data_IF_675129309492
#
_entry.id   IF_675129309492
#
_cell.length_a   1.000
_cell.length_b   1.000
_cell.length_c   1.000
_cell.angle_alpha   90.00
_cell.angle_beta   90.00
_cell.angle_gamma   90.00
#
_symmetry.space_group_name_H-M   'P 1'
#
loop_
_entity.id
_entity.type
_entity.pdbx_description
1 polymer ?
#
# COMPACT_ATOMS: atom_id res chain seq x y z
N UNK A 1 3.24 -23.57 -25.13
CA UNK A 1 2.81 -22.37 -25.52
C UNK A 1 2.46 -21.28 -24.43
N UNK A 2 2.23 -21.49 -23.68
CA UNK A 2 1.55 -20.69 -22.33
C UNK A 2 3.37 -19.43 -21.67
N UNK A 3 4.06 -20.66 -21.36
CA UNK A 3 5.32 -19.93 -20.95
C UNK A 3 6.42 -19.14 -21.61
N UNK A 4 6.02 -18.95 -22.89
CA UNK A 4 6.69 -18.41 -24.15
C UNK A 4 6.07 -17.09 -23.91
N UNK A 5 4.65 -16.67 -23.85
CA UNK A 5 3.74 -15.61 -24.42
C UNK A 5 4.27 -14.85 -22.21
N UNK A 6 3.95 -15.90 -21.24
CA UNK A 6 4.86 -14.77 -20.41
C UNK A 6 6.03 -14.22 -19.91
N UNK A 7 6.94 -14.88 -20.59
CA UNK A 7 8.17 -14.36 -20.65
C UNK A 7 7.99 -13.06 -21.65
N UNK A 8 7.44 -13.24 -22.89
CA UNK A 8 7.66 -11.73 -23.78
C UNK A 8 7.25 -10.95 -23.40
N UNK A 9 5.49 -11.36 -22.23
CA UNK A 9 5.15 -10.02 -21.73
C UNK A 9 5.75 -9.72 -20.01
N UNK A 10 6.46 -10.21 -19.62
CA UNK A 10 7.46 -9.58 -18.44
C UNK A 10 8.50 -8.71 -19.49
N UNK A 11 9.09 -9.19 -20.21
CA UNK A 11 10.13 -8.66 -20.98
C UNK A 11 9.74 -7.39 -21.66
N UNK A 12 8.38 -7.42 -22.54
CA UNK A 12 8.18 -6.39 -22.59
C UNK A 12 7.90 -5.25 -21.58
N UNK A 13 7.32 -5.21 -20.31
CA UNK A 13 6.89 -4.48 -19.51
C UNK A 13 8.49 -3.98 -18.85
N UNK A 14 9.39 -4.82 -18.92
CA UNK A 14 10.79 -4.24 -18.12
C UNK A 14 11.26 -3.57 -19.11
N UNK A 15 11.21 -3.94 -20.47
CA UNK A 15 11.58 -2.72 -21.19
C UNK A 15 10.96 -1.39 -21.45
N UNK A 16 9.40 -1.64 -21.22
CA UNK A 16 8.84 0.36 -21.73
C UNK A 16 9.09 0.68 -20.18
N UNK A 17 9.12 -0.20 -18.84
CA UNK A 17 10.09 0.50 -18.08
C UNK A 17 10.82 1.37 -18.20
N UNK A 18 11.90 0.58 -18.43
CA UNK A 18 13.38 0.91 -18.77
C UNK A 18 13.12 2.52 -19.04
N UNK A 19 12.62 2.53 -20.35
CA UNK A 19 12.04 3.54 -21.87
C UNK A 19 12.09 4.85 -20.76
N UNK A 20 10.80 4.33 -20.22
CA UNK A 20 10.17 5.34 -19.69
C UNK A 20 10.99 6.13 -18.28
N UNK A 21 11.08 5.31 -17.34
CA UNK A 21 12.60 6.12 -16.55
C UNK A 21 13.83 6.45 -17.17
N UNK A 22 14.20 6.23 -18.21
CA UNK A 22 14.88 6.87 -18.90
C UNK A 22 14.73 8.05 -19.87
N UNK A 23 13.56 8.02 -20.18
CA UNK A 23 13.18 9.78 -20.45
C UNK A 23 12.89 10.56 -19.46
N UNK A 24 12.24 10.00 -17.99
CA UNK A 24 12.38 10.94 -17.24
C UNK A 24 13.21 11.40 -16.61
N UNK A 25 14.95 10.56 -16.77
CA UNK A 25 16.26 11.02 -15.71
C UNK A 25 16.44 12.07 -17.34
N UNK A 26 16.02 11.54 -18.28
CA UNK A 26 16.80 12.89 -19.34
C UNK A 26 15.73 13.89 -19.61
N UNK A 27 14.62 14.22 -19.20
CA UNK A 27 14.16 15.05 -18.73
C UNK A 27 14.48 15.59 -17.78
N UNK A 28 14.90 15.05 -16.23
CA UNK A 28 15.20 15.93 -15.15
C UNK A 28 16.55 16.37 -15.90
N UNK A 29 17.37 15.70 -15.85
CA UNK A 29 19.16 16.57 -16.11
C UNK A 29 19.80 15.82 -15.29
N UNK A 30 20.69 15.83 -15.66
CA UNK A 30 21.95 15.43 -14.57
C UNK A 30 22.46 16.39 -13.74
N UNK A 31 22.14 17.47 -13.81
CA UNK A 31 22.80 18.51 -13.00
C UNK A 31 21.09 19.09 -11.91
N UNK A 32 20.09 18.97 -12.02
CA UNK A 32 19.12 18.98 -11.36
C UNK A 32 19.43 17.94 -10.25
N UNK A 33 19.97 16.37 -11.17
CA UNK A 33 19.75 15.49 -10.20
C UNK A 33 21.14 16.04 -8.55
N UNK A 34 21.95 16.33 -9.18
CA UNK A 34 23.19 16.79 -8.36
C UNK A 34 22.93 17.92 -7.49
N UNK A 35 22.05 18.99 -7.61
CA UNK A 35 21.66 20.30 -7.05
C UNK A 35 20.90 19.82 -5.74
N UNK A 36 20.19 18.68 -6.42
CA UNK A 36 18.85 18.44 -5.18
C UNK A 36 19.06 17.18 -4.53
N UNK A 37 20.57 16.55 -4.58
CA UNK A 37 20.89 15.42 -3.93
C UNK A 37 20.14 15.32 -2.49
N UNK A 38 20.60 15.95 -1.84
CA UNK A 38 20.34 16.86 -0.26
C UNK A 38 19.03 16.43 -0.30
N UNK A 39 17.98 17.09 -0.73
CA UNK A 39 16.65 16.85 -0.75
C UNK A 39 16.37 15.74 -0.87
N UNK A 40 16.93 15.00 -1.55
CA UNK A 40 15.96 13.90 -2.16
C UNK A 40 16.17 12.55 -1.14
N UNK A 41 17.34 12.81 -0.56
CA UNK A 41 17.68 11.80 0.57
C UNK A 41 16.95 12.40 1.42
N UNK A 42 17.03 13.31 2.10
CA UNK A 42 16.12 14.24 3.35
C UNK A 42 14.53 13.52 3.09
N UNK A 43 13.85 14.13 2.11
CA UNK A 43 12.45 14.17 1.53
C UNK A 43 12.05 12.90 1.89
N UNK A 44 13.26 11.99 1.38
CA UNK A 44 12.83 10.66 1.16
C UNK A 44 12.83 9.91 1.99
N UNK A 45 13.81 10.35 3.30
CA UNK A 45 13.54 9.00 4.90
C UNK A 45 12.33 10.28 5.11
N UNK A 46 11.72 11.46 4.94
CA UNK A 46 10.42 11.68 5.72
C UNK A 46 9.72 11.54 5.11
N UNK A 47 9.12 11.16 3.62
CA UNK A 47 8.38 10.08 2.64
C UNK A 47 7.96 9.00 3.65
N UNK A 48 8.99 7.88 3.80
CA UNK A 48 9.30 6.84 4.79
C UNK A 48 8.65 6.41 5.65
N UNK A 49 9.39 7.67 6.66
CA UNK A 49 8.64 8.05 7.95
C UNK A 49 6.90 7.92 7.94
N UNK A 50 6.55 9.03 7.23
CA UNK A 50 5.11 8.87 7.30
C UNK A 50 4.58 7.65 6.50
N UNK A 51 5.01 6.80 5.12
CA UNK A 51 4.41 5.63 4.93
C UNK A 51 4.38 4.77 6.01
N UNK A 52 5.44 4.54 6.32
CA UNK A 52 5.79 3.41 7.89
C UNK A 52 5.20 3.11 8.92
N UNK A 53 4.44 4.78 9.32
CA UNK A 53 3.69 4.80 10.21
C UNK A 53 2.75 4.61 10.23
N UNK A 54 2.04 5.25 9.21
CA UNK A 54 1.00 5.03 8.58
C UNK A 54 0.02 3.44 8.06
N UNK A 55 1.03 2.92 7.66
CA UNK A 55 1.13 1.27 7.03
C UNK A 55 1.27 0.57 8.51
N UNK A 56 1.93 1.03 9.66
CA UNK A 56 2.38 -0.17 10.50
C UNK A 56 0.94 0.60 11.18
N UNK A 57 -0.27 1.27 11.84
CA UNK A 57 -1.15 1.53 11.97
C UNK A 57 -2.45 0.76 10.65
N UNK A 58 -2.28 1.10 9.87
CA UNK A 58 -2.85 0.23 9.32
C UNK A 58 -3.11 -1.47 9.21
N UNK A 59 -1.87 -1.72 9.16
CA UNK A 59 -1.53 -3.25 9.36
C UNK A 59 -2.20 -4.02 11.13
N UNK A 60 -2.00 -3.02 11.90
CA UNK A 60 -2.12 -3.23 13.39
C UNK A 60 -3.52 -3.38 13.75
N UNK A 61 -4.35 -2.68 13.20
CA UNK A 61 -5.88 -2.42 13.07
C UNK A 61 -7.00 -2.59 12.02
N UNK A 62 -6.08 -2.92 10.74
CA UNK A 62 -6.55 -3.68 9.30
C UNK A 62 -6.35 -5.77 9.62
N UNK A 63 -5.65 -5.61 9.95
CA UNK A 63 -5.77 -7.11 9.87
C UNK A 63 -6.51 -7.96 11.14
N UNK A 64 -5.99 -6.92 12.54
CA UNK A 64 -7.38 -8.14 13.44
C UNK A 64 -8.76 -7.70 12.98
N UNK A 65 -8.86 -6.57 12.50
CA UNK A 65 -10.04 -5.53 12.28
C UNK A 65 -10.77 -7.06 11.11
N UNK A 66 -10.12 -7.40 10.21
CA UNK A 66 -10.68 -8.61 9.27
C UNK A 66 -10.69 -9.62 9.42
N UNK A 67 -9.91 -10.20 10.30
CA UNK A 67 -9.80 -11.21 11.19
C UNK A 67 -10.96 -10.99 12.25
N UNK A 68 -11.40 -10.35 12.74
CA UNK A 68 -12.35 -10.25 13.80
C UNK A 68 -14.08 -10.15 12.61
N UNK A 69 -14.26 -9.41 11.83
CA UNK A 69 -14.93 -9.43 10.57
C UNK A 69 -15.66 -10.89 10.15
N UNK A 70 -14.32 -11.28 9.59
CA UNK A 70 -14.20 -12.95 9.11
C UNK A 70 -15.21 -14.02 9.80
N UNK A 71 -15.18 -13.71 11.61
CA UNK A 71 -16.28 -14.75 12.08
C UNK A 71 -17.63 -14.58 12.32
N UNK A 72 -18.08 -16.27 12.22
CA UNK A 72 -19.32 -16.07 11.85
C UNK A 72 -20.30 -15.30 13.11
N UNK A 73 -19.92 -14.73 14.11
CA UNK A 73 -20.45 -14.04 15.37
C UNK A 73 -20.37 -12.72 14.36
N UNK A 74 -19.53 -12.44 13.36
CA UNK A 74 -19.63 -11.29 13.06
C UNK A 74 -20.20 -10.82 11.79
N UNK A 75 -20.53 -11.86 11.26
CA UNK A 75 -21.20 -11.98 9.76
C UNK A 75 -21.99 -11.00 9.20
N UNK A 76 -22.73 -10.22 10.24
CA UNK A 76 -24.16 -9.31 10.41
C UNK A 76 -23.55 -8.10 9.73
N UNK A 77 -22.32 -7.80 11.13
CA UNK A 77 -21.22 -6.38 10.97
C UNK A 77 -20.58 -6.65 9.93
N UNK A 78 -20.25 -7.28 8.83
CA UNK A 78 -19.22 -7.33 8.15
C UNK A 78 -19.87 -6.71 7.53
N UNK A 79 -21.03 -6.57 6.98
CA UNK A 79 -21.54 -6.32 5.74
C UNK A 79 -21.91 -4.96 5.80
N UNK A 80 -22.04 -4.24 6.64
CA UNK A 80 -22.26 -2.61 7.51
C UNK A 80 -20.99 -2.09 7.08
N UNK A 81 -19.72 -2.84 7.76
CA UNK A 81 -18.32 -2.45 8.21
C UNK A 81 -17.69 -2.33 6.47
N UNK A 82 -17.82 -3.14 5.88
CA UNK A 82 -17.67 -3.01 4.50
C UNK A 82 -18.21 -1.82 3.56
N UNK A 83 -19.32 -1.36 3.76
CA UNK A 83 -20.84 -0.50 3.23
C UNK A 83 -19.72 0.74 3.92
N UNK A 84 -19.38 0.95 5.08
CA UNK A 84 -18.94 2.18 5.87
C UNK A 84 -17.30 2.35 5.11
N UNK A 85 -16.43 1.19 5.22
CA UNK A 85 -15.29 1.70 4.59
C UNK A 85 -15.65 1.48 2.93
N UNK A 86 -16.24 1.54 2.17
CA UNK A 86 -16.56 1.76 0.74
C UNK A 86 -17.22 3.21 0.87
N UNK A 87 -17.90 3.97 1.25
CA UNK A 87 -18.26 5.11 1.54
C UNK A 87 -16.77 5.86 1.84
N UNK A 88 -16.19 5.62 2.75
CA UNK A 88 -15.11 6.28 2.90
C UNK A 88 -14.06 6.31 2.11
N UNK A 89 -13.85 5.14 1.21
CA UNK A 89 -12.82 5.30 0.20
C UNK A 89 -13.33 5.85 -1.26
N UNK A 90 -14.71 6.65 -1.08
CA UNK A 90 -15.09 7.55 -2.26
C UNK A 90 -14.71 8.67 -1.94
N UNK A 91 -14.12 9.63 -0.69
CA UNK A 91 -13.59 10.34 -0.47
C UNK A 91 -12.62 10.39 -0.91
N UNK A 92 -12.27 12.44 -1.15
CA UNK A 92 -11.15 12.59 -2.11
C UNK A 92 -9.75 12.46 -0.91
N UNK A 93 -8.59 11.78 -1.55
CA UNK A 93 -7.63 11.58 -0.27
C UNK A 93 -7.57 13.13 0.40
N UNK A 94 -7.15 14.22 -0.46
CA UNK A 94 -6.92 15.79 -0.05
C UNK A 94 -7.80 15.80 1.11
N UNK A 95 -9.58 15.51 0.88
CA UNK A 95 -10.44 16.22 1.84
C UNK A 95 -10.57 15.65 3.25
N UNK A 96 -9.84 14.08 3.10
CA UNK A 96 -9.67 13.68 4.43
C UNK A 96 -8.06 14.03 5.05
N UNK A 97 -7.19 14.59 4.11
CA UNK A 97 -6.28 15.07 4.85
C UNK A 97 -6.72 16.84 5.14
N UNK A 98 -7.46 17.85 4.85
CA UNK A 98 -8.15 18.41 5.11
C UNK A 98 -8.77 18.32 6.52
N UNK A 99 -9.27 17.96 6.68
CA UNK A 99 -10.48 17.20 7.53
C UNK A 99 -9.40 16.62 8.76
N UNK A 100 -8.72 15.88 8.48
CA UNK A 100 -7.61 15.44 9.60
C UNK A 100 -6.71 16.78 10.21
N UNK A 101 -6.12 17.68 9.17
CA UNK A 101 -5.81 19.21 9.65
C UNK A 101 -6.57 20.07 10.60
N UNK A 102 -8.33 19.92 9.74
CA UNK A 102 -9.13 20.72 10.91
C UNK A 102 -8.95 19.90 12.41
N UNK A 103 -8.77 18.66 12.78
CA UNK A 103 -9.46 18.29 14.06
C UNK A 103 -7.91 18.34 14.58
N UNK A 104 -6.86 17.70 14.31
CA UNK A 104 -5.61 17.77 14.66
C UNK A 104 -4.85 18.45 15.02
N UNK A 105 -4.57 19.33 13.67
CA UNK A 105 -3.75 20.32 13.52
C UNK A 105 -2.88 20.17 12.52
N UNK A 106 -1.74 21.06 12.38
CA UNK A 106 -1.19 20.82 10.69
C UNK A 106 0.00 19.69 11.18
N UNK A 107 1.01 19.66 10.56
CA UNK A 107 1.98 18.81 10.53
C UNK A 107 1.94 16.96 10.00
N UNK A 108 2.92 16.07 10.33
CA UNK A 108 3.08 14.42 10.64
C UNK A 108 1.63 13.88 11.05
N UNK A 109 1.39 14.15 11.94
CA UNK A 109 0.30 13.84 12.36
C UNK A 109 -0.73 13.67 11.74
N UNK A 110 -1.85 14.43 11.82
CA UNK A 110 -2.84 14.53 10.70
C UNK A 110 -2.55 13.40 9.42
N UNK A 111 -1.67 13.89 8.66
CA UNK A 111 -0.72 13.41 7.60
C UNK A 111 -1.17 11.68 8.24
N UNK A 112 -0.10 11.28 8.91
CA UNK A 112 -0.14 9.74 9.03
C UNK A 112 -1.70 9.36 9.59
N UNK A 113 -2.28 10.13 9.80
CA UNK A 113 -3.90 9.37 10.19
C UNK A 113 -4.83 9.44 8.94
N UNK A 114 -4.60 10.13 8.12
CA UNK A 114 -5.33 10.58 6.69
C UNK A 114 -4.20 9.38 5.95
N UNK A 115 -3.15 8.94 5.65
CA UNK A 115 -2.63 8.32 5.20
C UNK A 115 -3.22 6.46 5.42
N UNK A 116 -3.40 6.53 7.19
CA UNK A 116 -3.39 5.25 7.59
C UNK A 116 -4.85 4.71 7.08
N UNK A 117 -6.21 5.53 7.50
CA UNK A 117 -7.08 5.55 6.97
C UNK A 117 -7.51 5.12 5.19
N UNK A 118 -7.05 5.72 4.72
CA UNK A 118 -6.77 5.37 3.08
C UNK A 118 -5.75 4.27 2.97
N UNK A 119 -5.31 3.58 3.70
CA UNK A 119 -4.52 2.18 3.77
C UNK A 119 -5.77 0.90 4.23
N UNK A 120 -6.23 1.45 5.23
CA UNK A 120 -7.11 0.78 5.82
C UNK A 120 -7.86 -0.45 5.30
N UNK A 121 -9.01 0.18 4.46
CA UNK A 121 -9.94 -0.25 3.84
C UNK A 121 -9.40 -1.70 3.10
N UNK A 122 -8.14 -1.80 1.89
CA UNK A 122 -7.25 -2.35 1.23
C UNK A 122 -7.50 -3.61 2.56
N UNK A 123 -6.88 -3.23 3.43
CA UNK A 123 -6.24 -4.78 4.65
C UNK A 123 -7.42 -4.89 5.05
N UNK A 124 -8.05 -4.66 5.73
CA UNK A 124 -9.33 -4.87 6.31
C UNK A 124 -10.29 -6.22 5.04
N UNK A 125 -10.21 -5.48 4.00
CA UNK A 125 -11.29 -6.12 2.85
C UNK A 125 -10.52 -7.22 2.49
N UNK A 126 -9.32 -6.98 2.28
CA UNK A 126 -8.40 -8.71 1.62
C UNK A 126 -8.21 -9.43 2.79
N UNK A 127 -8.13 -9.04 4.01
CA UNK A 127 -7.72 -9.89 5.36
C UNK A 127 -9.12 -10.87 5.44
N UNK A 128 -10.31 -9.63 5.16
CA UNK A 128 -11.54 -10.64 5.40
C UNK A 128 -11.80 -11.83 3.97
N UNK A 129 -11.52 -10.95 2.82
CA UNK A 129 -11.80 -12.18 2.01
C UNK A 129 -10.82 -13.19 1.94
N UNK A 130 -9.99 -13.16 2.35
CA UNK A 130 -8.95 -13.96 2.48
C UNK A 130 -9.41 -15.54 3.02
N UNK A 131 -9.90 -14.70 4.41
CA UNK A 131 -10.33 -15.76 5.45
C UNK A 131 -11.50 -16.31 5.00
N UNK A 132 -12.35 -15.85 4.40
CA UNK A 132 -13.51 -16.05 3.92
C UNK A 132 -13.62 -17.22 2.65
N UNK A 133 -12.56 -16.94 1.51
CA UNK A 133 -12.34 -18.21 0.59
C UNK A 133 -11.78 -19.43 1.09
N UNK A 134 -11.30 -19.15 2.63
CA UNK A 134 -10.50 -20.65 2.98
C UNK A 134 -11.16 -21.87 2.81
N UNK A 135 -11.23 -22.75 1.85
CA UNK A 135 -12.21 -24.08 1.30
C UNK A 135 -12.61 -24.85 2.75
N UNK A 136 -13.62 -24.94 2.49
CA UNK A 136 -14.73 -25.77 4.02
C UNK A 136 -14.02 -26.88 4.21
N UNK A 137 -13.54 -27.63 3.24
CA UNK A 137 -12.82 -28.94 3.65
C UNK A 137 -11.72 -29.06 4.55
N UNK A 138 -10.92 -27.69 4.68
CA UNK A 138 -9.78 -27.69 5.20
C UNK A 138 -10.31 -27.26 6.74
N UNK A 139 -11.54 -26.29 6.55
CA UNK A 139 -11.94 -26.39 8.42
C UNK A 139 -12.66 -27.40 8.22
N UNK A 140 -13.17 -28.11 7.51
CA UNK A 140 -14.09 -29.34 8.22
C UNK A 140 -13.05 -30.65 8.85
N UNK A 141 -11.59 -30.64 8.02
CA UNK A 141 -10.59 -31.30 8.75
C UNK A 141 -9.72 -30.93 9.53
N UNK A 142 -9.90 -29.78 10.03
CA UNK A 142 -9.01 -29.23 11.06
C UNK A 142 -9.98 -29.65 11.96
N UNK A 143 -11.35 -28.96 12.35
CA UNK A 143 -12.28 -29.39 13.53
C UNK A 143 -12.10 -31.07 13.19
N UNK A 144 -12.46 -31.60 12.74
CA UNK A 144 -12.46 -33.27 12.74
C UNK A 144 -10.92 -33.99 13.25
N UNK A 145 -9.83 -33.22 13.18
CA UNK A 145 -9.03 -33.83 13.99
C UNK A 145 -8.70 -33.09 15.50
N UNK A 146 -9.92 -32.21 15.76
CA UNK A 146 -9.70 -31.41 17.38
C UNK A 146 -8.92 -30.43 17.56
N UNK A 147 -8.61 -29.86 16.09
CA UNK A 147 -8.06 -28.42 16.72
C UNK A 147 -9.36 -27.32 17.07
N UNK A 148 -8.71 -26.41 18.17
CA UNK A 148 -9.14 -25.23 18.66
C UNK A 148 -9.46 -23.86 17.37
N UNK A 149 -10.06 -23.47 17.96
CA UNK A 149 -10.15 -22.08 17.04
C UNK A 149 -9.22 -21.13 16.83
N UNK A 150 -8.14 -20.99 17.78
CA UNK A 150 -7.18 -20.47 17.79
C UNK A 150 -6.02 -21.63 17.02
N UNK A 151 -6.10 -22.49 17.12
CA UNK A 151 -4.88 -23.62 16.09
C UNK A 151 -5.27 -23.59 15.21
N UNK A 152 -7.03 -23.55 14.40
CA UNK A 152 -7.29 -23.50 13.13
C UNK A 152 -7.16 -22.56 12.75
N UNK A 153 -7.06 -21.26 12.85
CA UNK A 153 -6.84 -19.95 12.52
C UNK A 153 -5.25 -19.92 11.49
N UNK A 154 -4.10 -19.68 13.06
CA UNK A 154 -2.85 -19.83 12.87
C UNK A 154 -2.38 -21.24 11.90
N UNK A 155 -3.05 -22.29 12.04
CA UNK A 155 -2.43 -23.41 11.03
C UNK A 155 -2.80 -23.55 9.88
N UNK A 156 -3.89 -23.08 9.62
CA UNK A 156 -4.82 -23.62 8.30
C UNK A 156 -5.51 -22.26 7.79
N UNK A 157 -6.35 -21.29 8.54
CA UNK A 157 -6.86 -19.89 7.94
C UNK A 157 -5.67 -19.05 7.01
N UNK A 158 -4.81 -18.54 7.89
CA UNK A 158 -4.09 -17.41 7.89
C UNK A 158 -3.02 -17.63 7.06
N UNK A 159 -2.29 -19.26 7.08
CA UNK A 159 -1.73 -19.88 5.62
C UNK A 159 -2.18 -19.98 4.25
N UNK A 160 -3.46 -20.06 4.34
CA UNK A 160 -4.14 -19.79 3.31
C UNK A 160 -4.77 -18.71 2.71
N UNK A 161 -5.34 -17.96 4.06
CA UNK A 161 -5.44 -16.29 3.02
C UNK A 161 -4.32 -15.56 2.70
N UNK A 162 -3.18 -15.94 3.63
CA UNK A 162 -1.98 -15.18 3.09
C UNK A 162 -1.57 -14.85 1.25
N UNK A 163 -2.15 -15.16 0.61
CA UNK A 163 -1.52 -14.64 -0.50
C UNK A 163 -2.85 -13.77 -0.77
N UNK A 164 -4.03 -13.58 -0.18
CA UNK A 164 -5.30 -12.54 -0.91
C UNK A 164 -4.98 -11.61 0.19
N UNK A 165 -4.41 -11.71 1.15
CA UNK A 165 -4.23 -10.59 2.33
C UNK A 165 -2.80 -10.10 2.33
N UNK A 166 -1.89 -10.54 1.62
CA UNK A 166 -0.41 -9.64 0.84
C UNK A 166 -0.90 -8.74 -0.45
N UNK A 167 -2.05 -9.54 -1.20
CA UNK A 167 -2.64 -8.45 -2.14
C UNK A 167 -2.88 -7.10 -1.55
N UNK A 168 -3.81 -7.20 -0.81
CA UNK A 168 -4.36 -5.98 0.29
C UNK A 168 -3.40 -5.23 0.99
N UNK A 169 -2.36 -5.55 1.36
CA UNK A 169 -1.27 -5.01 1.63
C UNK A 169 -0.24 -4.25 0.91
N UNK A 170 0.02 -4.97 -0.51
CA UNK A 170 0.35 -4.51 -1.19
C UNK A 170 -0.33 -3.06 -2.22
N UNK A 171 -1.65 -3.18 -2.17
CA UNK A 171 -2.69 -2.43 -2.95
C UNK A 171 -2.27 -1.26 -1.86
N UNK A 172 -2.21 -1.39 -0.22
CA UNK A 172 -2.42 -0.24 0.62
C UNK A 172 -0.85 0.59 0.43
N UNK A 173 0.15 0.00 0.34
CA UNK A 173 1.30 0.23 0.17
C UNK A 173 1.38 1.73 -1.24
N UNK A 174 1.27 0.58 -2.10
CA UNK A 174 0.77 1.74 -3.36
C UNK A 174 0.28 3.08 -3.42
N UNK A 175 -1.10 2.52 -2.58
CA UNK A 175 -1.82 3.84 -2.00
C UNK A 175 -1.44 4.96 -1.59
N UNK A 176 -0.35 4.22 -0.32
CA UNK A 176 -0.33 4.80 0.43
C UNK A 176 1.17 5.90 0.31
N UNK A 177 1.17 5.07 -0.45
CA UNK A 177 3.46 5.91 -0.75
C UNK A 177 2.64 6.85 -1.89
N UNK A 178 1.42 6.65 -3.24
CA UNK A 178 1.39 7.72 -4.29
C UNK A 178 0.45 8.75 -3.27
N UNK A 179 -0.05 8.60 -2.13
CA UNK A 179 -0.71 9.97 -1.36
C UNK A 179 -0.21 10.58 -0.55
N UNK A 180 0.74 9.91 0.17
CA UNK A 180 1.96 10.71 1.14
C UNK A 180 2.17 12.17 0.41
N UNK A 181 2.56 12.58 -0.80
CA UNK A 181 3.01 13.70 -0.88
C UNK A 181 2.21 14.91 -1.12
N UNK A 182 1.01 14.67 -1.15
CA UNK A 182 -0.52 15.51 -0.57
C UNK A 182 -0.24 15.84 1.08
N UNK A 183 0.69 15.16 1.71
CA UNK A 183 0.94 15.64 3.24
C UNK A 183 1.46 16.93 3.16
N UNK A 184 2.57 17.45 2.10
CA UNK A 184 2.84 18.40 2.35
C UNK A 184 1.60 19.81 1.93
N UNK A 185 0.66 19.55 1.68
CA UNK A 185 -0.61 20.62 1.35
C UNK A 185 -1.30 20.80 3.01
N UNK A 186 -0.80 19.76 3.93
CA UNK A 186 -0.76 20.22 5.49
C UNK A 186 0.27 19.94 6.38
N UNK A 187 1.46 20.77 5.84
CA UNK A 187 2.53 20.92 6.51
C UNK A 187 3.84 19.86 6.79
N UNK A 188 2.97 18.43 6.00
CA UNK A 188 4.12 17.22 6.34
C UNK A 188 5.12 17.04 5.60
N UNK A 189 6.13 16.98 5.58
CA UNK A 189 7.51 16.69 4.68
C UNK A 189 7.33 15.44 4.03
N UNK A 190 7.79 15.38 2.54
CA UNK A 190 7.60 14.53 1.83
C UNK A 190 7.87 14.99 0.65
N UNK A 191 8.19 13.88 -0.97
CA UNK A 191 8.69 14.27 -2.00
C UNK A 191 7.73 15.62 -2.37
N UNK A 192 6.56 15.59 -1.53
CA UNK A 192 5.58 16.84 -2.32
C UNK A 192 5.78 18.09 -2.20
N UNK A 193 7.39 18.34 -2.01
CA UNK A 193 8.13 19.49 -1.37
C UNK A 193 8.95 19.62 -2.95
N UNK A 194 8.91 18.71 -3.33
CA UNK A 194 9.31 19.07 -4.66
C UNK A 194 8.25 19.15 -5.83
N UNK A 195 7.35 18.37 -5.80
CA UNK A 195 6.49 18.28 -6.46
C UNK A 195 5.48 19.39 -6.90
N UNK A 196 4.95 20.00 -5.71
CA UNK A 196 3.90 21.26 -5.53
C UNK A 196 4.61 22.25 -6.35
N UNK A 197 5.81 22.61 -5.28
CA UNK A 197 6.82 23.92 -5.38
C UNK A 197 6.62 24.07 -7.59
N UNK A 198 7.69 22.66 -7.86
CA UNK A 198 7.31 22.63 -9.50
C UNK A 198 6.04 22.50 -10.07
N UNK A 199 5.24 22.44 -9.71
CA UNK A 199 4.23 23.06 -10.78
C UNK A 199 3.44 24.48 -10.25
N UNK A 200 4.12 25.37 -9.31
CA UNK A 200 3.54 26.97 -8.66
C UNK A 200 4.78 27.56 -9.70
N UNK A 201 6.04 27.26 -9.61
CA UNK A 201 7.44 27.56 -9.84
C UNK A 201 7.43 27.11 -11.77
N UNK A 202 6.64 26.32 -12.20
CA UNK A 202 7.10 25.68 -13.26
C UNK A 202 8.04 25.33 -14.02
N UNK A 203 8.80 24.81 -12.53
CA UNK A 203 10.19 24.03 -12.68
C UNK A 203 9.65 22.53 -12.66
N UNK A 204 9.73 22.27 -14.08
CA UNK A 204 9.12 21.18 -14.26
C UNK A 204 10.36 20.11 -14.28
N UNK A 205 11.45 19.55 -14.36
CA UNK A 205 12.96 19.29 -14.02
C UNK A 205 12.12 19.12 -12.41
N UNK A 206 12.37 19.78 -11.25
CA UNK A 206 11.89 19.32 -10.05
C UNK A 206 10.77 18.78 -9.94
N UNK A 207 9.50 18.99 -10.73
CA UNK A 207 8.65 18.27 -10.30
C UNK A 207 8.86 16.78 -10.71
N UNK A 208 9.43 16.92 -11.83
CA UNK A 208 9.42 15.09 -12.59
C UNK A 208 10.31 14.59 -11.58
N UNK A 209 11.49 15.02 -11.14
CA UNK A 209 11.86 14.49 -9.85
C UNK A 209 11.70 13.65 -8.44
N UNK A 210 10.68 14.66 -8.02
CA UNK A 210 9.68 14.32 -7.17
C UNK A 210 8.82 13.29 -7.52
N UNK A 211 8.10 13.47 -8.52
CA UNK A 211 7.05 12.24 -8.52
C UNK A 211 7.84 10.97 -9.10
N UNK A 212 8.61 11.43 -9.98
CA UNK A 212 9.96 9.92 -10.46
C UNK A 212 10.47 9.46 -9.01
N UNK A 213 11.17 9.98 -8.27
CA UNK A 213 11.30 9.59 -6.94
C UNK A 213 10.17 9.17 -6.38
N UNK A 214 8.84 8.96 -5.93
CA UNK A 214 7.73 8.97 -5.16
C UNK A 214 7.49 7.70 -6.03
N UNK A 215 7.37 7.77 -7.39
CA UNK A 215 7.03 6.33 -8.19
C UNK A 215 8.42 4.63 -7.87
N UNK A 216 9.06 5.64 -7.60
CA UNK A 216 10.42 4.46 -7.15
C UNK A 216 10.40 4.18 -6.05
N UNK A 217 9.76 4.79 -5.39
CA UNK A 217 9.92 3.94 -3.22
C UNK A 217 8.53 3.22 -4.07
N UNK A 218 7.80 3.53 -4.27
CA UNK A 218 6.41 2.81 -4.65
C UNK A 218 6.53 1.26 -5.35
N UNK A 219 7.43 1.49 -6.46
CA UNK A 219 8.06 -0.14 -7.18
C UNK A 219 8.70 -0.26 -6.12
N UNK A 220 9.70 -0.14 -5.68
CA UNK A 220 10.82 -1.05 -4.63
C UNK A 220 9.97 -1.49 -3.75
N UNK A 221 9.16 -1.12 -3.00
CA UNK A 221 8.25 -0.93 -2.00
C UNK A 221 7.23 -2.39 -2.44
N UNK A 222 6.86 -2.24 -3.43
CA UNK A 222 5.88 -3.46 -4.16
C UNK A 222 6.74 -4.56 -4.64
N UNK A 223 8.17 -4.58 -4.95
CA UNK A 223 8.58 -5.45 -5.32
C UNK A 223 9.38 -6.01 -4.04
N UNK A 224 9.57 -5.29 -3.31
CA UNK A 224 10.02 -5.91 -1.78
C UNK A 224 8.96 -6.67 -1.08
N UNK A 225 7.61 -6.25 -0.64
CA UNK A 225 6.86 -6.92 -0.68
C UNK A 225 6.39 -8.19 -1.33
N UNK A 226 6.33 -8.16 -2.86
CA UNK A 226 6.07 -9.19 -3.64
C UNK A 226 6.93 -10.51 -3.39
N UNK A 227 8.58 -9.88 -3.14
CA UNK A 227 9.63 -11.01 -2.70
C UNK A 227 9.00 -11.67 -1.75
N UNK A 228 8.82 -11.16 -0.45
CA UNK A 228 8.22 -11.44 0.76
C UNK A 228 6.96 -12.29 0.87
N UNK A 229 6.05 -12.30 -0.11
CA UNK A 229 4.97 -13.56 0.10
C UNK A 229 5.53 -14.50 -0.98
N UNK A 230 6.24 -14.32 -1.97
CA UNK A 230 6.98 -15.57 -2.70
C UNK A 230 7.77 -16.53 -1.60
N UNK A 231 8.59 -15.84 -0.70
CA UNK A 231 9.32 -16.28 0.47
C UNK A 231 7.95 -17.22 1.93
N UNK A 232 7.29 -16.56 1.72
CA UNK A 232 6.10 -17.18 2.95
C UNK A 232 4.75 -17.89 2.38
N UNK A 233 5.09 -18.06 1.13
CA UNK A 233 3.88 -18.69 0.81
C UNK A 233 4.71 -20.01 -0.29
N UNK A 234 5.44 -20.62 0.13
CA UNK A 234 6.18 -21.87 -0.86
C UNK A 234 5.13 -22.80 -1.48
N UNK A 235 4.02 -23.16 -1.10
CA UNK A 235 3.04 -24.13 -1.74
C UNK A 235 1.90 -23.26 -2.56
N UNK A 236 2.06 -22.39 -3.15
CA UNK A 236 1.17 -22.07 -3.77
C UNK A 236 1.29 -21.71 -5.42
N UNK A 237 2.90 -22.27 -5.39
CA UNK A 237 4.20 -22.70 -7.00
C UNK A 237 3.30 -23.71 -8.32
N UNK A 238 2.19 -24.50 -7.98
CA UNK A 238 1.67 -25.21 -8.49
C UNK A 238 0.63 -24.68 -9.96
#
# INVERSE_FOLDING_TARGET
MQHSSFIKRTFLGVVALTIVLGLLIWGIGPNVIKARQVDLLYLGQQHLILVFNSMALALLVGIPGGILLSRPCARRWAEYAMQIFNVGNTLPPLAVLALAMVFIGIGDKPAIIALFLASLLPIVRNTYSGLCGVPASLIEAANGIGMTKGQRLRQVELPNAWPVMLSGIRIATAINVGTAPLAFLIGASSYGELIFPGIYLNDFPTLILGATATALVALLLDIALAGLGRVLSPHTAE
#
